data_IF_988589696767
#
_entry.id   IF_988589696767
#
_cell.length_a   1.000
_cell.length_b   1.000
_cell.length_c   1.000
_cell.angle_alpha   90.00
_cell.angle_beta   90.00
_cell.angle_gamma   90.00
#
_symmetry.space_group_name_H-M   'P 1'
#
loop_
_entity.id
_entity.type
_entity.pdbx_description
1 polymer ?
#
# COMPACT_ATOMS: atom_id res chain seq x y z
N UNK A 1 -34.24 -6.48 -10.44
CA UNK A 1 -33.20 -5.25 -9.76
C UNK A 1 -32.29 -5.66 -8.42
N UNK A 2 -31.53 -6.52 -8.83
CA UNK A 2 -30.96 -7.30 -7.81
C UNK A 2 -29.21 -6.89 -7.67
N UNK A 3 -28.90 -7.09 -9.05
CA UNK A 3 -27.35 -7.38 -9.79
C UNK A 3 -26.43 -5.79 -9.23
N UNK A 4 -27.19 -4.58 -9.77
CA UNK A 4 -26.33 -3.64 -9.01
C UNK A 4 -26.05 -3.29 -7.72
N UNK A 5 -27.31 -4.13 -7.14
CA UNK A 5 -26.79 -3.52 -5.90
C UNK A 5 -25.91 -4.63 -4.77
N UNK A 6 -26.17 -5.82 -5.51
CA UNK A 6 -25.05 -6.95 -5.02
C UNK A 6 -23.90 -6.01 -5.67
N UNK A 7 -23.32 -5.83 -6.77
CA UNK A 7 -21.94 -5.24 -6.92
C UNK A 7 -21.57 -4.02 -6.42
N UNK A 8 -22.42 -3.22 -5.76
CA UNK A 8 -22.05 -1.98 -5.05
C UNK A 8 -21.68 -2.69 -3.26
N UNK A 9 -22.29 -3.38 -2.95
CA UNK A 9 -21.88 -3.82 -1.88
C UNK A 9 -20.73 -4.63 -1.93
N UNK A 10 -20.54 -5.56 -2.63
CA UNK A 10 -19.07 -5.72 -2.86
C UNK A 10 -18.12 -5.31 -2.88
N UNK A 11 -18.10 -4.27 -4.15
CA UNK A 11 -17.35 -3.30 -4.37
C UNK A 11 -16.65 -2.49 -2.86
N UNK A 12 -17.84 -1.81 -2.30
CA UNK A 12 -17.46 -1.45 -0.81
C UNK A 12 -16.56 -2.30 0.25
N UNK A 13 -17.21 -3.77 0.20
CA UNK A 13 -16.58 -4.60 1.14
C UNK A 13 -15.03 -4.66 0.67
N UNK A 14 -14.55 -4.88 -0.76
CA UNK A 14 -13.32 -4.72 -1.31
C UNK A 14 -12.39 -3.74 -1.02
N UNK A 15 -13.01 -1.87 -1.15
CA UNK A 15 -12.65 -0.86 -0.83
C UNK A 15 -12.08 -1.00 0.87
N UNK A 16 -13.13 -1.41 1.48
CA UNK A 16 -12.91 -1.54 3.08
C UNK A 16 -11.95 -2.59 3.36
N UNK A 17 -11.86 -3.53 2.28
CA UNK A 17 -10.57 -4.08 2.96
C UNK A 17 -9.01 -3.70 2.75
N UNK A 18 -9.20 -3.03 1.28
CA UNK A 18 -8.02 -2.74 0.61
C UNK A 18 -7.38 -1.87 1.49
N UNK A 19 -8.54 -0.79 1.89
CA UNK A 19 -8.29 0.40 3.02
C UNK A 19 -7.38 0.15 4.00
N UNK A 20 -8.22 -1.02 5.10
CA UNK A 20 -7.68 -1.40 6.36
C UNK A 20 -6.36 -2.01 6.15
N UNK A 21 -6.25 -2.75 4.82
CA UNK A 21 -5.00 -3.52 4.64
C UNK A 21 -3.62 -2.62 4.53
N UNK A 22 -3.61 -1.66 3.78
CA UNK A 22 -3.14 -0.39 3.26
C UNK A 22 -2.76 0.55 4.71
N UNK A 23 -3.89 0.87 5.61
CA UNK A 23 -3.44 1.58 6.83
C UNK A 23 -3.13 1.01 7.79
N UNK A 24 -3.39 -0.57 8.34
CA UNK A 24 -2.05 -1.58 8.92
C UNK A 24 -0.56 -1.36 8.39
N UNK A 25 -0.72 -1.74 6.89
CA UNK A 25 0.61 -1.71 6.12
C UNK A 25 1.57 -0.89 6.34
N UNK A 26 1.02 0.59 6.49
CA UNK A 26 1.59 2.01 6.66
C UNK A 26 2.30 2.19 8.02
N UNK A 27 1.78 2.04 9.05
CA UNK A 27 1.85 2.02 10.47
C UNK A 27 2.85 1.25 10.76
N UNK A 28 2.56 -0.32 10.77
CA UNK A 28 3.88 -1.42 10.27
C UNK A 28 4.62 -1.41 10.20
N UNK A 29 5.22 -0.54 9.37
CA UNK A 29 6.90 0.24 8.05
C UNK A 29 7.07 1.16 8.98
N UNK A 30 5.98 1.97 9.17
CA UNK A 30 6.46 3.09 10.41
C UNK A 30 7.23 2.59 11.65
N UNK A 31 6.34 1.50 12.16
CA UNK A 31 6.24 1.32 13.57
C UNK A 31 7.83 0.11 13.56
N UNK A 32 8.17 0.00 12.37
CA UNK A 32 9.71 -0.81 12.23
C UNK A 32 10.99 0.03 11.87
N UNK A 33 10.59 1.39 11.11
CA UNK A 33 11.67 2.42 10.92
C UNK A 33 11.71 2.66 12.09
N UNK A 34 11.16 2.95 13.10
CA UNK A 34 11.46 3.62 14.18
C UNK A 34 11.73 3.01 15.54
N UNK A 35 11.61 1.21 15.13
CA UNK A 35 12.51 0.82 16.27
C UNK A 35 14.27 0.36 15.13
N UNK A 36 14.08 0.73 14.05
CA UNK A 36 15.30 0.14 13.28
C UNK A 36 16.81 1.16 13.30
N UNK A 37 15.63 2.62 13.31
CA UNK A 37 16.75 4.11 13.24
C UNK A 37 16.90 4.59 14.50
N UNK A 38 18.52 5.11 15.19
CA UNK A 38 18.62 5.69 15.78
C UNK A 38 17.76 7.16 16.42
N UNK A 39 17.43 7.81 17.11
CA UNK A 39 16.58 8.77 17.46
C UNK A 39 17.25 10.29 16.99
N UNK A 40 18.43 10.21 16.42
CA UNK A 40 19.10 11.26 15.87
C UNK A 40 18.93 11.35 14.43
N UNK A 41 18.92 10.03 13.87
CA UNK A 41 18.84 9.91 12.32
C UNK A 41 16.94 10.04 12.20
N UNK A 42 16.64 9.64 13.02
CA UNK A 42 14.59 9.09 12.79
C UNK A 42 13.95 10.43 11.72
N UNK A 43 14.02 11.58 12.02
CA UNK A 43 13.64 12.88 11.43
C UNK A 43 13.71 12.60 9.54
N UNK A 44 15.26 12.25 9.49
CA UNK A 44 16.21 12.13 8.30
C UNK A 44 15.16 10.99 7.23
N UNK A 45 15.26 10.23 8.27
CA UNK A 45 14.53 8.36 8.03
C UNK A 45 13.66 8.59 7.04
N UNK A 46 12.67 9.23 8.12
CA UNK A 46 10.86 9.50 7.88
C UNK A 46 11.27 10.73 6.73
N UNK A 47 11.71 11.43 6.45
CA UNK A 47 11.72 12.20 5.37
C UNK A 47 12.16 11.47 3.90
N UNK A 48 12.74 11.07 4.37
CA UNK A 48 13.42 10.25 3.22
C UNK A 48 12.16 9.02 2.38
N UNK A 49 12.22 8.44 3.70
CA UNK A 49 10.88 7.83 2.92
C UNK A 49 9.34 8.33 2.47
N UNK A 50 9.39 9.66 3.25
CA UNK A 50 8.02 10.24 2.42
C UNK A 50 8.19 10.82 1.19
N UNK A 51 9.41 11.36 0.36
CA UNK A 51 10.42 11.88 -0.25
C UNK A 51 9.71 10.77 -1.19
N UNK A 52 10.32 9.40 -1.32
CA UNK A 52 10.18 8.23 -2.01
C UNK A 52 8.56 7.64 -2.51
N UNK A 53 7.80 8.15 -1.19
CA UNK A 53 6.20 7.56 -1.21
C UNK A 53 5.73 8.84 -2.03
N UNK A 54 6.41 10.24 -2.09
CA UNK A 54 5.59 11.20 -2.88
C UNK A 54 6.29 10.75 -4.51
N UNK A 55 7.62 10.21 -4.58
CA UNK A 55 7.90 10.38 -5.82
C UNK A 55 7.67 8.98 -6.86
N UNK A 56 6.87 8.32 -6.36
CA UNK A 56 6.37 6.95 -6.50
C UNK A 56 4.71 7.27 -6.73
N UNK A 57 4.09 8.06 -6.00
CA UNK A 57 3.06 8.37 -6.03
C UNK A 57 3.24 9.33 -7.35
N UNK A 58 3.73 10.54 -7.95
CA UNK A 58 3.65 10.98 -9.01
C UNK A 58 4.05 10.53 -10.05
N UNK A 59 4.66 9.87 -10.01
CA UNK A 59 4.99 8.47 -11.21
C UNK A 59 3.82 7.81 -11.35
N UNK A 60 2.83 7.12 -10.22
CA UNK A 60 1.79 6.40 -10.91
C UNK A 60 0.66 6.91 -10.77
N UNK A 61 0.45 8.05 -10.43
CA UNK A 61 -0.16 9.05 -11.22
C UNK A 61 -0.11 10.35 -12.63
N UNK A 62 0.92 10.06 -13.22
CA UNK A 62 1.47 10.28 -14.26
C UNK A 62 1.34 9.50 -15.27
N UNK A 63 1.32 8.20 -15.15
CA UNK A 63 0.96 6.64 -15.62
C UNK A 63 -0.51 6.76 -15.76
N UNK A 64 -0.66 7.14 -15.16
CA UNK A 64 -2.68 6.84 -14.59
C UNK A 64 -3.08 7.96 -15.40
N UNK A 65 -2.55 9.26 -15.59
CA UNK A 65 -2.84 10.55 -16.43
C UNK A 65 -2.50 10.07 -17.50
N UNK A 66 -1.32 9.24 -18.30
CA UNK A 66 -0.96 9.23 -19.64
C UNK A 66 -2.02 7.86 -20.11
N UNK A 67 -2.46 6.66 -19.52
CA UNK A 67 -3.07 5.72 -20.28
C UNK A 67 -4.34 5.68 -19.71
N UNK A 68 -4.93 6.21 -18.78
CA UNK A 68 -6.32 5.69 -18.09
C UNK A 68 -7.62 5.94 -18.42
N UNK A 69 -8.32 6.75 -19.55
CA UNK A 69 -9.07 6.45 -20.58
C UNK A 69 -8.98 5.39 -21.01
N UNK A 70 -7.94 4.67 -21.62
CA UNK A 70 -7.24 3.42 -22.15
C UNK A 70 -7.84 2.05 -21.60
N UNK A 71 -7.72 2.45 -20.05
CA UNK A 71 -8.01 1.26 -19.15
C UNK A 71 -8.99 1.12 -18.29
N UNK A 72 -9.17 -0.26 -18.48
CA UNK A 72 -10.95 -0.09 -17.66
C UNK A 72 -9.86 -0.06 -16.55
N UNK A 73 -11.66 0.58 -15.13
CA UNK A 73 -10.98 0.69 -13.96
C UNK A 73 -10.78 -0.33 -12.68
N UNK A 74 -11.53 -1.81 -13.61
CA UNK A 74 -11.26 -2.61 -12.67
C UNK A 74 -9.90 -3.21 -12.81
N UNK A 75 -9.02 -2.62 -13.96
CA UNK A 75 -7.83 -3.40 -13.90
C UNK A 75 -6.87 -2.58 -13.13
N UNK A 76 -6.88 -1.08 -13.26
CA UNK A 76 -6.23 -0.39 -12.15
C UNK A 76 -6.77 -0.62 -10.44
N UNK A 77 -7.87 -1.31 -10.19
CA UNK A 77 -7.83 -1.89 -8.55
C UNK A 77 -7.67 -3.17 -8.64
N UNK A 78 -7.26 -4.18 -9.79
CA UNK A 78 -6.91 -5.45 -9.49
C UNK A 78 -5.12 -5.22 -9.39
N UNK A 79 -4.62 -4.04 -9.91
CA UNK A 79 -3.02 -4.03 -10.27
C UNK A 79 -2.57 -3.82 -8.68
N UNK A 80 -3.81 -2.53 -8.20
CA UNK A 80 -3.33 -2.18 -6.71
C UNK A 80 -3.33 -3.33 -5.58
N UNK A 81 -4.35 -4.31 -5.70
CA UNK A 81 -4.68 -4.91 -4.84
C UNK A 81 -3.16 -6.17 -4.85
N UNK A 82 -2.93 -6.25 -6.37
CA UNK A 82 -1.74 -7.42 -6.60
C UNK A 82 0.02 -7.15 -5.71
N UNK A 83 -0.28 -5.31 -6.15
CA UNK A 83 0.72 -4.51 -5.59
C UNK A 83 1.08 -4.28 -4.07
N UNK A 84 -0.28 -4.18 -3.36
CA UNK A 84 -0.45 -4.59 -2.20
C UNK A 84 -0.02 -5.57 -0.86
N UNK A 85 -0.77 -6.99 -2.11
CA UNK A 85 -0.61 -8.50 -1.50
C UNK A 85 0.65 -8.76 -1.73
N UNK A 86 1.72 -8.22 -2.63
CA UNK A 86 3.28 -8.32 -2.69
C UNK A 86 3.79 -7.43 -1.37
N UNK A 87 3.37 -6.15 -1.48
CA UNK A 87 3.95 -5.34 -0.21
C UNK A 87 3.47 -5.86 1.12
N UNK A 88 2.28 -6.78 1.74
CA UNK A 88 2.02 -7.49 3.00
C UNK A 88 2.68 -8.74 2.93
N UNK A 89 3.00 -9.47 1.72
CA UNK A 89 3.63 -10.48 2.01
C UNK A 89 5.11 -10.20 2.13
N UNK A 90 6.04 -9.08 1.62
CA UNK A 90 7.41 -9.04 1.74
C UNK A 90 7.60 -8.24 3.21
N UNK A 91 6.38 -7.77 3.75
CA UNK A 91 6.68 -7.24 5.34
C UNK A 91 6.48 -8.35 6.22
N UNK A 92 5.62 -9.55 6.11
CA UNK A 92 5.28 -10.74 6.84
C UNK A 92 6.83 -11.03 7.07
N UNK A 93 7.46 -11.45 5.44
CA UNK A 93 8.33 -12.13 5.61
C UNK A 93 9.58 -11.57 6.37
N UNK A 94 9.85 -10.16 6.12
CA UNK A 94 10.73 -9.48 6.78
C UNK A 94 10.76 -9.69 8.52
N UNK A 95 9.12 -9.52 8.90
CA UNK A 95 9.19 -9.87 10.58
C UNK A 95 9.02 -10.65 10.80
N UNK A 96 9.22 -12.03 10.17
CA UNK A 96 9.05 -13.57 10.86
C UNK A 96 10.78 -13.56 10.81
N UNK A 97 11.90 -12.98 9.81
CA UNK A 97 12.90 -12.88 9.99
C UNK A 97 13.38 -12.23 10.93
N UNK A 98 12.54 -11.08 11.32
CA UNK A 98 13.17 -10.44 12.78
C UNK A 98 13.27 -11.46 13.93
N UNK A 99 12.16 -11.78 14.14
CA UNK A 99 11.42 -12.89 15.07
C UNK A 99 12.32 -14.40 15.30
N UNK A 100 13.14 -13.97 13.87
CA UNK A 100 14.79 -15.62 14.50
C UNK A 100 15.48 -15.34 14.84
N UNK A 101 16.34 -14.23 14.66
CA UNK A 101 17.54 -13.03 14.75
C UNK A 101 17.39 -12.94 16.27
N UNK A 102 16.27 -13.00 17.61
CA UNK A 102 16.51 -12.59 18.77
C UNK A 102 15.70 -13.79 19.75
#
# INVERSE_FOLDING_TARGET
MALPLLSLSWSLIVFAALGLVYNLGRVSVEGILQSRVCDSALGRAKGLMHCFAVALGLLIFSITAAVGDRVFPSTIFFSFAVVLLIGVSCLALGVVQQNGES
#
